data_IF_894485543507
#
_entry.id   IF_894485543507
#
_cell.length_a   1.000
_cell.length_b   1.000
_cell.length_c   1.000
_cell.angle_alpha   90.00
_cell.angle_beta   90.00
_cell.angle_gamma   90.00
#
_symmetry.space_group_name_H-M   'P 1'
#
loop_
_entity.id
_entity.type
_entity.pdbx_description
1 polymer ?
#
# COMPACT_ATOMS: atom_id res chain seq x y z
N UNK A 1 12.70 -2.27 4.06
CA UNK A 1 11.42 -3.09 4.40
C UNK A 1 11.25 -4.19 3.60
N UNK A 2 10.56 -5.15 3.30
CA UNK A 2 9.22 -5.63 2.55
C UNK A 2 7.95 -5.43 2.79
N UNK A 3 7.41 -4.83 2.06
CA UNK A 3 6.29 -4.88 1.08
C UNK A 3 5.57 -6.10 0.80
N UNK A 4 4.57 -7.24 1.10
CA UNK A 4 3.56 -8.36 0.25
C UNK A 4 2.43 -7.97 0.25
N UNK A 5 1.75 -7.89 -0.84
CA UNK A 5 0.72 -8.04 -1.63
C UNK A 5 0.51 -9.55 -1.37
N UNK A 6 -0.57 -9.74 -0.80
CA UNK A 6 -1.02 -10.97 -0.69
C UNK A 6 -2.42 -11.56 -1.00
N UNK A 7 -2.67 -12.21 -1.98
CA UNK A 7 -3.90 -12.89 -1.97
C UNK A 7 -4.81 -13.69 -1.07
N UNK A 8 -5.52 -13.69 0.01
CA UNK A 8 -6.08 -14.54 1.19
C UNK A 8 -7.52 -15.20 0.40
N UNK A 9 -7.71 -14.49 -0.49
CA UNK A 9 -9.11 -14.89 -1.13
C UNK A 9 -9.84 -14.73 -2.16
N UNK A 10 -10.85 -14.95 -2.62
CA UNK A 10 -11.48 -14.54 -3.90
C UNK A 10 -11.92 -13.25 -3.79
N UNK A 11 -12.05 -12.71 -3.20
CA UNK A 11 -12.17 -11.36 -2.59
C UNK A 11 -11.79 -10.42 -1.86
N UNK A 12 -10.39 -10.70 -1.40
CA UNK A 12 -9.73 -10.83 0.26
C UNK A 12 -8.20 -10.61 0.01
N UNK A 13 -7.67 -9.37 0.19
CA UNK A 13 -5.95 -9.30 0.40
C UNK A 13 -5.49 -8.68 1.60
N UNK A 14 -4.36 -9.28 1.79
CA UNK A 14 -3.64 -8.81 3.02
C UNK A 14 -2.48 -7.82 2.60
N UNK A 15 -1.63 -6.90 3.16
CA UNK A 15 -0.91 -6.02 3.08
C UNK A 15 0.06 -6.47 4.11
N UNK A 16 1.16 -7.06 3.84
CA UNK A 16 1.80 -7.34 5.40
C UNK A 16 3.59 -6.80 4.83
N UNK A 17 3.90 -5.98 6.32
CA UNK A 17 4.94 -5.29 6.29
C UNK A 17 6.26 -5.88 7.08
N UNK A 18 7.41 -6.59 6.53
CA UNK A 18 8.41 -7.09 7.36
C UNK A 18 9.68 -5.79 7.49
N UNK A 19 10.19 -5.52 8.47
CA UNK A 19 11.70 -4.64 9.17
C UNK A 19 12.32 -5.85 8.91
N UNK A 20 13.59 -5.65 9.05
CA UNK A 20 14.60 -6.39 9.03
C UNK A 20 14.81 -6.59 10.65
N UNK A 21 14.57 -8.14 10.75
CA UNK A 21 14.72 -8.56 12.41
C UNK A 21 13.86 -8.06 13.15
N UNK A 22 12.36 -7.66 12.72
CA UNK A 22 11.44 -7.72 12.99
C UNK A 22 10.30 -8.86 12.99
N UNK A 23 9.16 -9.04 13.62
CA UNK A 23 8.12 -9.95 12.99
C UNK A 23 7.45 -9.06 12.49
N UNK A 24 7.09 -9.78 11.06
CA UNK A 24 5.80 -9.27 10.33
C UNK A 24 4.49 -8.85 11.17
N UNK A 25 4.11 -7.57 10.53
CA UNK A 25 3.14 -6.73 10.64
C UNK A 25 2.11 -6.83 9.50
N UNK A 26 0.82 -7.09 9.28
CA UNK A 26 -0.32 -7.10 8.55
C UNK A 26 -1.29 -6.25 8.63
N UNK A 27 -2.19 -5.89 7.62
CA UNK A 27 -3.24 -5.74 7.36
C UNK A 27 -4.30 -6.84 6.76
N UNK A 28 -5.01 -7.23 7.58
CA UNK A 28 -6.10 -8.77 6.64
C UNK A 28 -7.37 -8.50 7.45
N UNK A 29 -8.44 -8.22 6.93
CA UNK A 29 -8.40 -8.03 5.10
C UNK A 29 -7.86 -6.39 5.56
N UNK A 30 -7.36 -6.48 4.04
CA UNK A 30 -6.59 -5.03 3.83
C UNK A 30 -8.18 -4.50 3.37
N UNK A 31 -8.19 -3.38 3.54
CA UNK A 31 -9.29 -2.02 3.21
C UNK A 31 -8.96 -2.05 1.69
N UNK A 32 -10.56 -2.22 0.77
CA UNK A 32 -11.08 -1.98 -0.39
C UNK A 32 -10.34 -2.75 -1.30
N UNK A 33 -10.80 -4.00 -1.26
CA UNK A 33 -10.10 -5.18 -2.18
C UNK A 33 -10.72 -4.72 -3.67
N UNK A 34 -10.14 -4.63 -4.86
CA UNK A 34 -10.23 -4.50 -6.10
C UNK A 34 -9.59 -5.66 -7.16
N UNK A 35 -10.38 -5.99 -7.99
CA UNK A 35 -9.65 -7.11 -9.20
C UNK A 35 -8.88 -6.53 -9.65
N UNK A 36 -8.95 -5.32 -10.21
CA UNK A 36 -8.09 -4.94 -11.10
C UNK A 36 -6.86 -4.68 -10.69
N UNK A 37 -6.46 -3.76 -9.38
CA UNK A 37 -5.65 -3.23 -8.77
C UNK A 37 -6.21 -2.90 -7.48
N UNK A 38 -5.31 -3.48 -6.07
CA UNK A 38 -5.56 -2.61 -4.93
C UNK A 38 -4.94 -1.71 -4.67
N UNK A 39 -6.02 -0.71 -3.78
CA UNK A 39 -5.54 0.42 -3.57
C UNK A 39 -4.44 0.49 -2.84
N UNK A 40 -4.03 -0.10 -2.10
CA UNK A 40 -2.77 -0.13 -1.24
C UNK A 40 -2.00 -0.25 -2.15
N UNK A 41 -1.83 -0.84 -2.99
CA UNK A 41 -0.78 -1.19 -3.90
C UNK A 41 -0.34 0.17 -4.82
N UNK A 42 -1.55 1.27 -5.24
CA UNK A 42 -1.38 2.39 -5.48
C UNK A 42 -0.45 2.99 -4.50
N UNK A 43 -1.41 3.43 -3.97
CA UNK A 43 -0.16 3.74 -2.10
C UNK A 43 1.45 3.68 -2.49
N UNK A 44 1.47 2.59 -2.49
CA UNK A 44 2.93 1.96 -2.67
C UNK A 44 3.69 2.67 -3.60
N UNK A 45 3.71 2.58 -4.87
CA UNK A 45 3.97 3.06 -5.82
C UNK A 45 4.05 4.47 -5.94
N UNK A 46 2.89 5.65 -5.29
CA UNK A 46 2.78 6.68 -5.11
C UNK A 46 4.05 7.04 -4.18
N UNK A 47 4.40 6.35 -3.27
CA UNK A 47 4.98 6.77 -2.24
C UNK A 47 6.39 6.74 -2.53
N UNK A 48 6.83 5.11 -2.91
CA UNK A 48 8.04 4.74 -3.56
C UNK A 48 8.31 5.92 -4.81
N UNK A 49 7.49 6.16 -5.91
CA UNK A 49 8.14 6.95 -6.73
C UNK A 49 8.13 8.63 -6.60
N UNK A 50 7.63 9.03 -5.28
CA UNK A 50 7.53 10.49 -4.95
C UNK A 50 8.48 10.40 -3.79
N UNK A 51 9.65 9.01 -3.26
CA UNK A 51 10.18 9.14 -2.09
C UNK A 51 9.69 9.74 -1.11
N UNK A 52 8.09 9.00 -0.49
CA UNK A 52 7.53 9.96 0.33
C UNK A 52 7.57 9.30 1.65
N UNK A 53 7.90 9.88 2.61
CA UNK A 53 8.96 8.92 4.10
C UNK A 53 7.44 9.20 5.03
N UNK A 54 6.69 10.14 4.55
CA UNK A 54 5.48 9.96 5.87
C UNK A 54 3.67 9.82 5.17
N UNK A 55 4.11 8.87 4.29
CA UNK A 55 3.27 8.63 4.09
C UNK A 55 2.57 6.94 4.70
N UNK A 56 1.60 6.14 4.42
CA UNK A 56 1.86 4.84 4.55
C UNK A 56 2.97 3.84 4.72
N UNK A 57 3.43 3.81 3.81
CA UNK A 57 4.89 2.82 3.89
C UNK A 57 5.85 3.81 4.90
N UNK A 58 5.87 4.79 3.81
CA UNK A 58 7.16 5.57 4.64
C UNK A 58 6.82 5.68 6.37
N UNK A 59 5.86 5.95 6.98
CA UNK A 59 5.31 5.49 8.37
C UNK A 59 5.70 3.66 8.94
N UNK A 60 4.79 3.29 8.16
CA UNK A 60 5.77 1.55 7.89
C UNK A 60 7.11 1.44 8.71
N UNK A 61 7.83 1.88 7.37
CA UNK A 61 9.31 1.59 7.60
C UNK A 61 10.00 2.55 8.84
N UNK A 62 9.38 3.16 9.04
CA UNK A 62 9.82 4.31 10.62
C UNK A 62 9.18 3.48 11.99
N UNK A 63 8.32 2.47 11.32
CA UNK A 63 7.91 1.79 12.83
C UNK A 63 6.43 1.94 12.97
N UNK A 64 5.92 2.74 12.70
CA UNK A 64 4.27 3.03 12.79
C UNK A 64 3.39 2.54 11.86
N UNK A 65 2.19 2.97 11.41
CA UNK A 65 1.14 2.47 10.56
C UNK A 65 0.34 2.08 10.99
N UNK A 66 -0.88 1.69 10.58
CA UNK A 66 -2.01 0.58 11.03
C UNK A 66 -1.87 -0.75 10.87
N UNK A 67 -0.37 -1.72 10.49
CA UNK A 67 -0.41 -2.73 10.40
C UNK A 67 -0.09 -3.24 12.03
N UNK A 68 -1.00 -4.85 12.11
CA UNK A 68 -0.85 -5.07 13.31
C UNK A 68 -0.22 -6.51 13.19
N UNK A 69 0.73 -6.41 14.64
CA UNK A 69 1.53 -8.05 14.39
C UNK A 69 0.66 -8.93 13.90
N UNK A 70 1.46 -10.37 13.48
CA UNK A 70 0.65 -11.25 12.96
C UNK A 70 0.69 -12.76 13.70
N UNK A 71 1.60 -12.67 15.30
CA UNK A 71 1.62 -13.43 15.92
C UNK A 71 0.07 -12.84 16.62
N UNK A 72 -0.51 -14.24 16.80
CA UNK A 72 -1.24 -15.23 17.79
C UNK A 72 -0.03 -15.52 18.65
N UNK A 73 1.04 -14.99 19.69
CA UNK A 73 1.35 -15.71 20.24
C UNK A 73 1.04 -15.80 21.72
N UNK A 74 0.82 -16.83 21.61
CA UNK A 74 -0.04 -17.30 23.44
C UNK A 74 0.75 -16.43 24.07
N UNK A 75 0.19 -15.97 25.07
CA UNK A 75 0.99 -14.45 25.57
C UNK A 75 0.23 -13.62 26.22
N UNK A 76 0.73 -13.44 27.27
CA UNK A 76 0.04 -12.60 28.00
C UNK A 76 -0.85 -11.38 27.26
N UNK A 77 -1.73 -11.42 27.26
CA UNK A 77 -2.80 -10.32 27.38
C UNK A 77 -2.23 -8.82 27.30
N UNK A 78 -1.48 -8.49 28.38
CA UNK A 78 -0.95 -7.35 28.90
C UNK A 78 0.20 -6.86 27.99
N UNK A 79 0.92 -7.91 27.56
CA UNK A 79 2.37 -7.41 26.94
C UNK A 79 1.91 -6.76 25.50
N UNK A 80 0.59 -7.50 24.46
CA UNK A 80 -0.22 -7.53 23.19
C UNK A 80 -0.71 -6.16 23.61
N UNK A 81 -1.21 -5.68 24.50
CA UNK A 81 -1.79 -4.49 24.96
C UNK A 81 -0.66 -3.25 24.82
N UNK A 82 0.58 -3.64 25.32
CA UNK A 82 1.54 -2.83 25.66
C UNK A 82 2.29 -2.69 24.24
N UNK A 83 2.61 -2.91 23.47
CA UNK A 83 2.97 -3.63 22.22
C UNK A 83 1.99 -2.34 21.35
N UNK A 84 0.62 -2.85 21.21
CA UNK A 84 -0.21 -1.71 20.43
C UNK A 84 -0.53 -0.67 21.00
N UNK A 85 -0.47 -0.25 22.29
CA UNK A 85 -0.12 0.91 22.80
C UNK A 85 1.07 1.97 22.69
N UNK A 86 2.26 0.98 22.01
CA UNK A 86 3.44 2.01 21.13
C UNK A 86 3.34 1.52 20.23
N UNK A 87 3.14 0.55 19.08
CA UNK A 87 2.73 0.88 17.63
C UNK A 87 2.05 2.24 17.72
N UNK A 88 0.67 2.35 18.58
CA UNK A 88 -0.34 4.16 18.48
C UNK A 88 0.22 5.18 18.51
N UNK A 89 1.84 5.27 19.74
CA UNK A 89 2.45 6.06 20.23
C UNK A 89 3.36 6.79 19.20
N UNK A 90 4.00 5.63 18.19
CA UNK A 90 4.69 5.59 17.15
C UNK A 90 4.09 6.19 16.16
N UNK A 91 3.26 5.69 15.84
CA UNK A 91 1.79 6.37 14.58
C UNK A 91 1.74 7.92 14.74
N UNK A 92 0.87 8.21 16.55
CA UNK A 92 1.15 9.41 16.57
C UNK A 92 2.20 10.50 16.59
N UNK A 93 2.97 9.98 16.88
CA UNK A 93 4.42 10.79 17.04
C UNK A 93 4.75 11.05 15.17
N UNK A 94 4.66 9.91 14.60
CA UNK A 94 5.08 10.25 13.09
C UNK A 94 3.61 10.78 12.08
N UNK A 95 2.85 11.00 12.26
CA UNK A 95 1.75 11.82 12.02
C UNK A 95 1.84 12.88 12.40
N UNK A 96 2.25 13.49 13.50
CA UNK A 96 2.33 14.88 13.62
C UNK A 96 4.02 15.46 13.56
N UNK A 97 4.88 14.84 12.32
CA UNK A 97 5.63 15.28 12.07
C UNK A 97 5.43 15.08 10.37
N UNK A 98 4.05 14.79 10.08
CA UNK A 98 3.86 15.18 8.36
C UNK A 98 4.16 16.20 7.97
N UNK A 99 4.53 16.34 6.65
CA UNK A 99 4.53 17.61 6.08
C UNK A 99 3.78 17.82 4.65
N UNK A 100 2.71 17.04 4.83
CA UNK A 100 1.69 16.64 3.57
C UNK A 100 2.06 15.54 2.67
N UNK A 101 2.84 14.74 2.94
CA UNK A 101 3.60 13.53 2.31
C UNK A 101 2.01 12.60 2.14
N UNK A 102 1.65 12.68 3.28
CA UNK A 102 0.18 11.60 3.25
C UNK A 102 -1.15 11.98 3.06
N UNK A 103 -1.19 13.32 2.76
CA UNK A 103 -1.81 13.86 1.89
C UNK A 103 -1.43 14.00 0.18
N UNK A 104 -0.22 13.86 -0.08
CA UNK A 104 0.21 13.35 -1.50
C UNK A 104 0.22 12.28 -1.98
N UNK A 105 0.48 11.57 -1.09
CA UNK A 105 0.06 9.86 -1.37
C UNK A 105 -1.25 9.81 -1.78
N UNK A 106 -2.15 9.98 -0.65
CA UNK A 106 -3.69 10.01 -0.88
C UNK A 106 -3.39 11.00 -2.57
N UNK A 107 -3.22 11.63 -2.60
CA UNK A 107 -3.88 12.68 -4.24
C UNK A 107 -3.18 11.74 -5.03
N UNK A 108 -2.26 11.18 -5.68
CA UNK A 108 -1.44 10.53 -6.40
C UNK A 108 -2.13 9.22 -6.26
N UNK A 109 -2.41 8.29 -5.19
CA UNK A 109 -3.35 7.39 -5.27
C UNK A 109 -4.45 7.40 -6.06
N UNK A 110 -5.62 8.76 -6.01
CA UNK A 110 -6.64 8.76 -6.50
C UNK A 110 -6.75 9.20 -7.50
N UNK A 111 -5.82 9.99 -8.30
CA UNK A 111 -5.38 10.25 -9.45
C UNK A 111 -4.72 9.27 -10.31
N UNK A 112 -3.97 8.80 -9.85
CA UNK A 112 -2.89 7.78 -11.04
C UNK A 112 -4.58 5.97 -10.67
N UNK A 113 -4.87 5.74 -9.67
CA UNK A 113 -6.26 4.83 -9.86
C UNK A 113 -7.28 5.25 -11.08
N UNK A 114 -7.80 6.13 -10.87
CA UNK A 114 -8.77 7.06 -11.87
C UNK A 114 -8.10 7.12 -13.36
N UNK A 115 -6.80 7.34 -13.26
CA UNK A 115 -6.36 7.82 -14.36
C UNK A 115 -5.89 6.53 -15.43
N UNK A 116 -5.50 5.90 -14.55
CA UNK A 116 -4.96 4.38 -15.32
C UNK A 116 -6.22 3.37 -15.15
N UNK A 117 -7.55 3.13 -15.13
CA UNK A 117 -8.82 2.51 -15.27
C UNK A 117 -9.27 2.98 -16.90
N UNK A 118 -9.11 3.96 -16.92
CA UNK A 118 -9.84 5.18 -17.86
C UNK A 118 -8.52 4.48 -19.33
N UNK A 119 -7.42 4.65 -18.94
CA UNK A 119 -6.44 3.94 -19.75
C UNK A 119 -6.15 2.42 -20.22
N UNK A 120 -6.31 1.63 -19.23
CA UNK A 120 -6.71 0.52 -19.17
C UNK A 120 -8.34 -0.31 -20.08
N UNK A 121 -9.20 0.67 -20.05
CA UNK A 121 -10.51 0.47 -20.35
C UNK A 121 -11.34 -0.25 -18.68
N UNK A 122 -10.37 -0.25 -17.62
CA UNK A 122 -11.20 -1.07 -16.29
C UNK A 122 -12.23 0.39 -15.97
N UNK A 123 -13.43 -0.25 -15.34
CA UNK A 123 -14.51 0.25 -14.49
C UNK A 123 -14.15 1.24 -13.82
N UNK A 124 -14.71 2.79 -14.09
CA UNK A 124 -14.11 4.04 -13.10
C UNK A 124 -15.50 3.81 -12.53
N UNK A 125 -15.25 4.38 -11.10
CA UNK A 125 -16.82 4.66 -10.14
C UNK A 125 -17.46 5.64 -11.10
N UNK A 126 -19.02 5.81 -10.85
CA UNK A 126 -19.95 7.06 -11.50
C UNK A 126 -19.51 7.50 -11.06
N UNK A 127 -19.18 7.88 -9.72
CA UNK A 127 -18.74 9.11 -9.48
C UNK A 127 -17.45 10.28 -10.10
N UNK A 128 -16.51 9.41 -10.75
CA UNK A 128 -15.22 9.70 -11.12
C UNK A 128 -15.44 11.03 -12.23
N UNK A 129 -15.19 11.76 -12.01
CA UNK A 129 -15.40 13.28 -13.07
C UNK A 129 -14.32 13.20 -14.00
N UNK A 130 -14.54 13.19 -15.02
CA UNK A 130 -12.87 13.10 -15.74
C UNK A 130 -12.35 14.34 -15.90
N UNK A 131 -11.54 14.30 -14.96
CA UNK A 131 -10.82 15.93 -14.61
C UNK A 131 -9.59 15.71 -15.51
N UNK A 132 -8.61 16.76 -15.88
CA UNK A 132 -7.30 16.93 -16.50
C UNK A 132 -6.21 16.52 -15.22
N UNK A 133 -5.55 15.20 -15.91
CA UNK A 133 -4.25 15.61 -14.63
C UNK A 133 -3.44 16.69 -14.70
N UNK A 134 -3.33 17.61 -13.64
CA UNK A 134 -2.53 18.34 -13.56
C UNK A 134 -1.55 18.87 -14.37
N UNK A 135 -1.10 19.49 -15.19
CA UNK A 135 0.54 19.16 -16.01
C UNK A 135 1.85 19.10 -15.04
N UNK A 136 1.74 19.70 -14.02
CA UNK A 136 3.04 19.43 -12.69
C UNK A 136 3.00 18.39 -12.39
N UNK A 137 1.72 17.10 -12.30
CA UNK A 137 1.80 15.81 -11.83
C UNK A 137 2.00 15.26 -12.76
N UNK A 138 1.60 15.21 -13.82
CA UNK A 138 1.58 14.48 -15.49
C UNK A 138 2.89 13.45 -15.42
N UNK A 139 4.52 14.30 -15.12
CA UNK A 139 5.16 13.30 -15.14
C UNK A 139 5.87 11.74 -14.09
N UNK A 140 4.97 12.69 -12.93
CA UNK A 140 4.93 11.61 -12.18
C UNK A 140 3.74 10.52 -12.06
N UNK A 141 2.55 11.06 -12.83
CA UNK A 141 1.44 9.89 -12.81
C UNK A 141 2.18 8.91 -14.46
N UNK A 142 2.59 9.30 -15.18
CA UNK A 142 2.92 8.52 -16.14
C UNK A 142 3.93 7.35 -15.58
N UNK A 143 4.96 7.87 -14.93
CA UNK A 143 5.88 6.70 -14.16
C UNK A 143 4.90 5.52 -13.61
N UNK A 144 3.84 6.24 -13.07
CA UNK A 144 3.16 5.52 -12.13
C UNK A 144 2.30 4.50 -12.71
N UNK A 145 1.37 4.87 -14.10
CA UNK A 145 0.82 4.69 -15.08
C UNK A 145 1.61 3.32 -15.45
N UNK A 146 2.84 3.34 -15.73
CA UNK A 146 3.54 1.85 -16.64
C UNK A 146 3.61 1.06 -15.46
N UNK A 147 3.83 1.68 -14.26
CA UNK A 147 4.36 0.69 -13.15
C UNK A 147 3.02 -0.34 -12.67
N UNK A 148 1.57 0.31 -13.02
CA UNK A 148 0.24 -0.51 -13.01
C UNK A 148 -0.23 -1.15 -14.19
N UNK A 149 0.43 -0.51 -15.21
CA UNK A 149 0.22 -1.24 -16.39
C UNK A 149 1.23 -2.85 -16.63
N UNK A 150 2.30 -3.26 -15.84
CA UNK A 150 3.10 -4.08 -16.08
C UNK A 150 2.10 -4.97 -14.22
N UNK A 151 1.59 -4.19 -13.12
CA UNK A 151 1.53 -4.88 -11.93
C UNK A 151 -0.32 -5.37 -11.99
N UNK A 152 -0.74 -4.87 -13.15
CA UNK A 152 -2.07 -4.97 -13.16
C UNK A 152 -2.39 -5.85 -13.23
N UNK A 153 -1.77 -6.97 -14.37
CA UNK A 153 -2.32 -8.38 -15.21
C UNK A 153 -1.65 -9.20 -14.02
N UNK A 154 -0.54 -8.80 -13.05
CA UNK A 154 0.54 -9.65 -12.13
C UNK A 154 -0.72 -10.23 -11.17
N UNK A 155 -1.25 -8.90 -10.31
CA UNK A 155 -2.24 -9.03 -9.19
C UNK A 155 -3.64 -9.74 -9.89
N UNK A 156 -3.97 -9.42 -11.05
CA UNK A 156 -5.56 -10.38 -11.41
C UNK A 156 -4.81 -11.79 -11.41
N UNK A 157 -4.02 -12.14 -12.32
CA UNK A 157 -3.25 -13.63 -12.46
C UNK A 157 -2.75 -14.30 -11.35
N UNK A 158 -2.57 -13.70 -10.15
CA UNK A 158 -2.70 -14.29 -8.60
C UNK A 158 -3.43 -15.31 -8.36
N UNK A 159 -3.04 -16.53 -8.03
CA UNK A 159 -3.84 -17.20 -6.98
C UNK A 159 -4.08 -17.15 -5.90
N UNK A 160 -4.84 -17.44 -4.82
CA UNK A 160 -5.30 -16.98 -3.66
C UNK A 160 -4.23 -18.33 -2.93
N UNK A 161 -3.18 -17.59 -2.11
CA UNK A 161 -1.63 -17.65 -1.60
C UNK A 161 -0.63 -17.10 -2.12
N UNK A 162 -1.08 -16.48 -3.54
CA UNK A 162 -0.12 -15.88 -4.29
C UNK A 162 0.42 -14.46 -3.56
N UNK A 163 1.69 -14.08 -3.71
CA UNK A 163 1.44 -12.54 -3.26
C UNK A 163 2.75 -11.89 -4.60
N UNK A 164 2.41 -10.28 -4.39
CA UNK A 164 3.44 -9.66 -4.84
C UNK A 164 4.26 -8.72 -3.74
N UNK A 165 5.62 -9.34 -3.78
CA UNK A 165 6.45 -8.32 -2.81
C UNK A 165 7.81 -7.40 -3.48
N UNK A 166 7.77 -6.92 -2.65
CA UNK A 166 8.59 -5.37 -3.09
C UNK A 166 9.99 -5.17 -1.92
N UNK A 167 10.38 -4.66 -2.12
CA UNK A 167 11.73 -4.33 -1.21
C UNK A 167 11.36 -2.39 -0.80
N UNK A 168 10.58 -2.15 -0.24
CA UNK A 168 10.68 -0.35 0.28
C UNK A 168 11.52 0.34 -0.24
N UNK A 169 11.93 1.26 -0.93
CA UNK A 169 11.28 1.85 -1.52
C UNK A 169 11.63 1.75 -2.94
N UNK A 170 11.29 0.82 -3.76
CA UNK A 170 11.89 0.29 -4.92
C UNK A 170 10.58 -0.23 -4.93
N UNK A 171 10.15 -0.13 -6.70
CA UNK A 171 9.12 -0.33 -7.60
C UNK A 171 9.18 -1.76 -8.23
N UNK A 172 10.40 -2.47 -8.45
CA UNK A 172 10.73 -3.84 -8.45
C UNK A 172 9.81 -4.82 -7.88
N UNK A 173 9.14 -5.34 -8.48
CA UNK A 173 8.48 -6.95 -7.96
C UNK A 173 9.01 -8.11 -7.88
N UNK A 174 9.08 -8.63 -6.83
CA UNK A 174 8.96 -10.41 -6.77
C UNK A 174 7.71 -11.30 -6.69
N UNK A 175 7.32 -11.82 -7.55
CA UNK A 175 6.20 -12.47 -8.01
C UNK A 175 6.43 -14.05 -6.93
N UNK A 176 5.36 -14.47 -6.36
CA UNK A 176 5.42 -15.97 -5.54
C UNK A 176 3.72 -16.56 -5.95
N UNK A 177 3.58 -17.84 -6.64
CA UNK A 177 2.70 -18.26 -6.91
C UNK A 177 2.14 -19.50 -6.17
#
# INVERSE_FOLDING_TARGET
MEVSFERTGERRYATVVTLPGLAPRRMDPAPGYDDEIPHDLVHYLAEAELGLTAGVYGRAAAGGGEFRPTAETPGDPRRRTREQRRLKKREASLARRDRGDMARSEHFAGLCDLAWRRRSGAATPAWAEREPIPPEDAPVVDRILRHLDELAPLWRDLPVGGALTFTWPHTAVKVSR
#
